data_IF_059364481977
#
_entry.id   IF_059364481977
#
_cell.length_a   1.000
_cell.length_b   1.000
_cell.length_c   1.000
_cell.angle_alpha   90.00
_cell.angle_beta   90.00
_cell.angle_gamma   90.00
#
_symmetry.space_group_name_H-M   'P 1'
#
loop_
_entity.id
_entity.type
_entity.pdbx_description
1 polymer ?
#
# COMPACT_ATOMS: atom_id res chain seq x y z
N UNK A 1 -2.78 -95.08 1.25
CA UNK A 1 -3.32 -94.00 2.22
C UNK A 1 -1.79 -92.97 2.66
N UNK A 2 -1.52 -92.07 2.51
CA UNK A 2 -0.20 -91.52 3.55
C UNK A 2 0.68 -91.32 2.88
N UNK A 3 1.49 -89.82 2.36
CA UNK A 3 2.18 -88.85 2.04
C UNK A 3 3.70 -89.35 2.52
N UNK A 4 4.68 -88.71 1.87
CA UNK A 4 6.15 -87.75 1.66
C UNK A 4 6.99 -88.11 2.91
N UNK A 5 8.34 -87.26 2.46
CA UNK A 5 8.41 -86.18 1.77
C UNK A 5 10.14 -85.63 1.83
N UNK A 6 10.51 -84.73 0.99
CA UNK A 6 11.72 -83.75 1.51
C UNK A 6 13.31 -84.05 0.82
N UNK A 7 13.78 -83.24 0.34
CA UNK A 7 13.98 -82.00 0.19
C UNK A 7 16.12 -82.35 0.59
N UNK A 8 16.77 -81.29 0.39
CA UNK A 8 17.20 -80.08 -0.12
C UNK A 8 18.72 -80.15 -0.52
N UNK A 9 19.12 -79.44 -1.61
CA UNK A 9 19.84 -77.83 -1.71
C UNK A 9 20.79 -77.99 -1.63
N UNK A 10 21.59 -77.02 -2.30
CA UNK A 10 23.26 -76.56 -2.63
C UNK A 10 22.93 -74.77 -2.33
N UNK A 11 24.63 -74.67 -1.74
CA UNK A 11 25.27 -73.21 -2.11
C UNK A 11 25.00 -71.93 -2.99
N UNK A 12 25.34 -70.92 -2.05
CA UNK A 12 26.66 -70.03 -2.18
C UNK A 12 25.77 -68.94 -3.35
N UNK A 13 25.80 -68.02 -3.57
CA UNK A 13 26.86 -66.34 -3.57
C UNK A 13 26.65 -65.24 -3.24
N UNK A 14 27.98 -64.42 -2.95
CA UNK A 14 27.91 -63.08 -3.40
C UNK A 14 27.58 -61.73 -2.77
N UNK A 15 28.27 -61.07 -1.76
CA UNK A 15 27.58 -59.86 -1.22
C UNK A 15 28.52 -58.26 -1.02
N UNK A 16 29.45 -58.60 -2.38
CA UNK A 16 30.38 -57.09 -2.24
C UNK A 16 30.08 -55.99 -3.26
N UNK A 17 28.20 -55.97 -3.56
CA UNK A 17 27.85 -55.41 -4.56
C UNK A 17 26.73 -53.53 -3.92
N UNK A 18 25.88 -53.93 -2.53
CA UNK A 18 25.54 -53.15 -1.80
C UNK A 18 25.96 -52.27 -1.30
N UNK A 19 27.32 -52.19 -0.94
CA UNK A 19 28.28 -51.22 0.01
C UNK A 19 28.35 -49.73 -0.63
N UNK A 20 29.05 -49.97 -1.85
CA UNK A 20 28.99 -48.54 -2.46
C UNK A 20 28.26 -47.81 -2.94
N UNK A 21 27.03 -48.72 -3.44
CA UNK A 21 25.49 -48.16 -3.99
C UNK A 21 24.86 -46.84 -3.00
N UNK A 22 25.44 -47.66 -1.61
CA UNK A 22 24.83 -46.54 -0.15
C UNK A 22 25.29 -45.15 -0.03
N UNK A 23 26.48 -45.34 0.33
CA UNK A 23 27.51 -44.03 0.49
C UNK A 23 27.62 -43.13 -0.58
N UNK A 24 26.82 -43.06 -2.43
CA UNK A 24 27.00 -42.35 -3.28
C UNK A 24 25.18 -41.96 -2.93
N UNK A 25 24.32 -42.81 -2.64
CA UNK A 25 22.90 -41.79 -2.41
C UNK A 25 22.99 -41.13 -1.13
N UNK A 26 23.53 -40.96 0.00
CA UNK A 26 23.62 -40.69 1.02
C UNK A 26 24.28 -39.45 1.31
N UNK A 27 25.43 -39.20 0.28
CA UNK A 27 26.16 -37.57 -0.13
C UNK A 27 25.16 -36.95 -1.03
N UNK A 28 24.64 -37.76 -2.18
CA UNK A 28 23.59 -36.68 -2.57
C UNK A 28 22.56 -36.33 -2.45
N UNK A 29 21.82 -37.18 -1.41
CA UNK A 29 20.98 -36.61 -0.28
C UNK A 29 21.13 -35.35 0.81
N UNK A 30 22.07 -35.14 1.14
CA UNK A 30 22.57 -34.17 2.03
C UNK A 30 23.16 -32.87 1.24
N UNK A 31 23.54 -33.29 0.09
CA UNK A 31 23.71 -31.67 -0.58
C UNK A 31 22.66 -31.12 -1.32
N UNK A 32 22.08 -31.80 -1.49
CA UNK A 32 20.55 -31.57 -2.59
C UNK A 32 19.52 -30.47 -1.14
N UNK A 33 19.58 -31.55 0.02
CA UNK A 33 18.74 -30.70 1.21
C UNK A 33 19.55 -28.78 1.43
N UNK A 34 20.99 -29.10 1.43
CA UNK A 34 21.78 -28.03 1.38
C UNK A 34 21.40 -27.04 0.76
N UNK A 35 20.96 -27.28 -0.87
CA UNK A 35 21.04 -26.23 -1.27
C UNK A 35 19.78 -25.64 -1.79
N UNK A 36 18.70 -26.55 -1.33
CA UNK A 36 17.25 -26.36 -1.33
C UNK A 36 16.89 -25.37 0.09
N UNK A 37 17.78 -25.48 1.12
CA UNK A 37 17.65 -24.44 2.53
C UNK A 37 18.11 -23.35 1.91
N UNK A 38 19.29 -23.18 1.12
CA UNK A 38 20.30 -21.87 0.48
C UNK A 38 18.71 -21.09 -0.40
N UNK A 39 18.27 -21.34 -1.05
CA UNK A 39 17.65 -21.06 -2.01
C UNK A 39 16.20 -19.83 -1.36
N UNK A 40 15.77 -20.72 -0.15
CA UNK A 40 14.51 -20.08 0.50
C UNK A 40 14.65 -18.39 1.15
N UNK A 41 15.66 -18.92 1.51
CA UNK A 41 16.73 -16.78 2.15
C UNK A 41 16.34 -16.04 0.98
N UNK A 42 16.63 -16.47 -0.69
CA UNK A 42 17.04 -15.79 -1.37
C UNK A 42 15.72 -14.83 -2.01
N UNK A 43 14.80 -15.92 -1.66
CA UNK A 43 13.28 -15.08 -1.72
C UNK A 43 13.28 -13.27 -1.68
N UNK A 44 12.95 -12.35 -2.88
CA UNK A 44 12.87 -11.35 -2.79
C UNK A 44 11.63 -11.22 -2.08
N UNK A 45 11.76 -10.57 -0.78
CA UNK A 45 10.17 -9.99 -0.32
C UNK A 45 9.87 -8.99 -1.46
N UNK A 46 9.09 -9.48 -1.93
CA UNK A 46 8.18 -8.65 -3.38
C UNK A 46 7.92 -7.27 -2.06
N UNK A 47 8.57 -6.22 -2.64
CA UNK A 47 8.61 -4.74 -2.29
C UNK A 47 7.43 -4.48 -2.76
N UNK A 48 6.27 -4.90 -1.74
CA UNK A 48 4.63 -4.13 -2.04
C UNK A 48 4.82 -2.75 -2.21
N UNK A 49 5.26 -2.16 -2.96
CA UNK A 49 4.81 -0.49 -3.89
C UNK A 49 3.39 -0.37 -3.52
N UNK A 50 3.25 0.81 -3.15
CA UNK A 50 1.54 0.92 -3.02
C UNK A 50 1.35 1.26 -4.47
N UNK A 51 0.29 0.13 -4.50
CA UNK A 51 -0.62 0.10 -5.79
C UNK A 51 -1.27 1.63 -6.33
N UNK A 52 -0.73 2.21 -6.93
CA UNK A 52 -1.49 3.98 -7.16
C UNK A 52 -2.42 3.69 -7.50
N UNK A 53 -2.56 2.84 -8.48
CA UNK A 53 -4.48 2.44 -9.12
C UNK A 53 -5.12 2.54 -8.13
N UNK A 54 -4.69 1.90 -7.02
CA UNK A 54 -5.93 1.11 -5.70
C UNK A 54 -5.91 3.04 -5.13
N UNK A 55 -4.96 3.30 -4.92
CA UNK A 55 -4.58 4.81 -4.13
C UNK A 55 -5.39 5.65 -4.83
N UNK A 56 -5.95 5.71 -6.14
CA UNK A 56 -6.03 6.84 -7.06
C UNK A 56 -7.25 6.89 -6.41
N UNK A 57 -7.96 5.23 -6.87
CA UNK A 57 -9.34 5.02 -6.79
C UNK A 57 -9.69 5.61 -5.35
N UNK A 58 -9.21 5.20 -4.16
CA UNK A 58 -9.33 5.11 -3.01
C UNK A 58 -9.50 6.95 -2.44
N UNK A 59 -8.71 7.51 -3.01
CA UNK A 59 -8.70 8.92 -2.24
C UNK A 59 -9.64 9.63 -3.16
N UNK A 60 -10.40 9.04 -4.42
CA UNK A 60 -11.63 9.80 -4.92
C UNK A 60 -12.84 8.85 -4.30
N UNK A 61 -12.60 7.12 -3.10
CA UNK A 61 -13.61 7.24 -2.78
C UNK A 61 -14.92 8.45 -1.97
N UNK A 62 -15.88 8.36 -1.16
CA UNK A 62 -16.54 9.09 -0.81
C UNK A 62 -16.34 9.27 0.53
N UNK A 63 -16.15 8.00 1.23
CA UNK A 63 -15.41 7.87 2.57
C UNK A 63 -14.40 7.04 2.65
N UNK A 64 -12.83 7.32 2.12
CA UNK A 64 -12.16 6.34 2.40
C UNK A 64 -11.76 5.46 3.12
N UNK A 65 -12.15 6.18 4.57
CA UNK A 65 -11.85 5.85 5.89
C UNK A 65 -12.75 4.79 6.56
N UNK A 66 -13.83 4.48 5.72
CA UNK A 66 -15.66 3.60 5.79
C UNK A 66 -15.28 2.60 5.19
N UNK A 67 -13.75 2.66 4.09
CA UNK A 67 -13.98 1.80 2.57
C UNK A 67 -12.62 0.71 3.20
N UNK A 68 -12.80 -0.30 4.23
CA UNK A 68 -11.44 -1.11 4.78
C UNK A 68 -11.03 -1.60 3.57
N UNK A 69 -10.95 -1.69 2.43
CA UNK A 69 -9.69 -2.09 1.49
C UNK A 69 -9.00 -1.05 1.20
N UNK A 70 -9.12 0.55 1.56
CA UNK A 70 -8.44 1.72 1.30
C UNK A 70 -8.22 2.31 2.46
N UNK A 71 -7.86 1.73 3.51
CA UNK A 71 -7.69 2.00 4.94
C UNK A 71 -6.05 2.26 4.96
N UNK A 72 -5.19 0.31 4.73
CA UNK A 72 -4.06 -0.06 4.73
C UNK A 72 -3.22 1.42 3.25
N UNK A 73 -3.78 1.07 2.21
CA UNK A 73 -2.87 1.70 1.28
C UNK A 73 -2.98 3.10 1.44
N UNK A 74 -3.58 3.43 1.85
CA UNK A 74 -3.66 5.02 1.58
C UNK A 74 -3.04 5.75 3.36
N UNK A 75 -3.20 5.11 4.34
CA UNK A 75 -2.29 4.99 5.49
C UNK A 75 -0.79 4.54 5.36
N UNK A 76 -0.34 4.29 3.98
CA UNK A 76 1.17 3.86 3.93
C UNK A 76 1.68 4.90 2.72
N UNK A 77 0.72 5.50 1.97
CA UNK A 77 1.46 6.47 0.99
C UNK A 77 1.82 7.57 2.02
N UNK A 78 0.58 7.67 2.78
CA UNK A 78 0.71 9.03 4.11
C UNK A 78 2.59 8.91 4.84
N UNK A 79 2.63 7.93 5.19
CA UNK A 79 3.77 7.69 5.86
C UNK A 79 4.71 7.31 4.46
N UNK A 80 4.66 7.03 3.51
CA UNK A 80 5.71 7.44 2.95
C UNK A 80 6.05 8.86 2.18
N UNK A 81 4.86 9.42 2.22
CA UNK A 81 5.00 10.96 1.74
C UNK A 81 5.88 11.79 3.05
N UNK A 82 5.71 11.23 4.18
CA UNK A 82 6.47 12.12 5.50
C UNK A 82 7.59 11.19 5.36
N UNK A 83 7.84 10.32 4.94
CA UNK A 83 9.40 10.17 4.59
C UNK A 83 10.00 10.59 3.27
N UNK A 84 9.61 11.67 2.64
CA UNK A 84 10.07 12.21 1.36
C UNK A 84 9.68 11.62 -0.15
N UNK A 85 9.12 10.39 0.16
CA UNK A 85 9.05 9.28 -1.00
C UNK A 85 8.00 9.92 -1.98
N UNK A 86 7.90 9.66 -3.02
CA UNK A 86 7.46 10.27 -4.20
C UNK A 86 5.80 9.60 -4.34
N UNK A 87 5.31 9.89 -4.67
CA UNK A 87 3.44 9.82 -4.49
C UNK A 87 3.13 8.76 -5.79
N UNK A 88 2.51 8.04 -5.50
CA UNK A 88 2.30 6.30 -6.33
C UNK A 88 1.58 6.76 -7.41
N UNK A 89 2.29 6.16 -8.71
CA UNK A 89 1.66 6.32 -10.15
C UNK A 89 0.39 5.35 -10.68
N UNK A 90 -0.38 5.64 -11.45
CA UNK A 90 -1.53 4.81 -11.72
C UNK A 90 -1.57 4.69 -13.13
N UNK A 91 -0.57 3.57 -14.13
CA UNK A 91 -0.51 3.88 -15.45
C UNK A 91 -1.42 3.23 -16.08
N UNK A 92 -2.76 2.88 -15.56
CA UNK A 92 -3.64 1.90 -15.83
C UNK A 92 -5.27 3.60 -15.52
N UNK A 93 -4.47 4.54 -15.69
CA UNK A 93 -6.02 5.14 -14.83
C UNK A 93 -6.27 5.97 -16.29
N UNK A 94 -6.09 5.52 -17.37
CA UNK A 94 -6.78 6.42 -18.97
C UNK A 94 -6.01 8.25 -18.80
N UNK A 95 -6.43 8.05 -20.07
CA UNK A 95 -5.99 9.89 -20.40
C UNK A 95 -7.30 10.76 -19.63
N UNK A 96 -6.28 11.97 -18.88
CA UNK A 96 -7.05 13.04 -18.06
C UNK A 96 -7.59 12.19 -16.62
N UNK A 97 -7.12 10.84 -16.47
CA UNK A 97 -7.19 10.37 -15.05
C UNK A 97 -5.88 10.38 -14.38
N UNK A 98 -5.35 11.07 -13.12
CA UNK A 98 -4.49 11.05 -12.14
C UNK A 98 -5.17 11.36 -10.62
N UNK A 99 -3.93 10.79 -10.06
CA UNK A 99 -3.78 11.65 -8.39
C UNK A 99 -2.29 11.82 -8.41
N UNK A 100 -2.79 13.36 -7.61
CA UNK A 100 -1.22 13.98 -7.37
C UNK A 100 -1.06 14.40 -6.38
N UNK A 101 0.46 14.48 -5.43
CA UNK A 101 0.45 14.80 -4.12
C UNK A 101 1.36 16.19 -4.53
N UNK A 102 1.18 17.57 -3.85
CA UNK A 102 1.64 18.80 -3.38
C UNK A 102 1.94 19.20 -1.94
N UNK A 103 2.55 19.92 -1.63
CA UNK A 103 3.39 20.15 -0.20
C UNK A 103 2.34 21.26 -0.12
N UNK A 104 1.37 21.49 1.15
CA UNK A 104 0.60 22.77 2.06
C UNK A 104 1.31 23.58 2.17
N UNK A 105 0.75 24.91 1.64
CA UNK A 105 1.18 26.38 2.26
C UNK A 105 0.51 27.20 2.27
N UNK A 106 -0.12 27.73 3.02
CA UNK A 106 -0.61 28.90 3.43
C UNK A 106 0.16 30.28 2.95
N UNK A 107 -0.81 30.87 2.23
CA UNK A 107 -2.28 30.94 1.95
C UNK A 107 -2.87 30.53 0.85
N UNK A 108 -1.72 29.80 0.08
CA UNK A 108 -2.24 29.16 -1.64
C UNK A 108 -2.23 28.05 -1.45
N UNK A 109 -2.10 26.88 -1.05
CA UNK A 109 -2.16 25.74 -1.20
C UNK A 109 -2.72 25.07 0.49
N UNK A 110 -3.52 25.49 0.74
CA UNK A 110 -4.20 25.63 2.38
C UNK A 110 -5.61 26.27 2.39
N UNK A 111 -6.23 25.33 2.56
CA UNK A 111 -8.06 26.05 3.15
C UNK A 111 -8.32 27.37 3.52
N UNK A 112 -8.52 28.28 4.08
CA UNK A 112 -9.05 29.03 4.74
C UNK A 112 -9.00 28.57 5.97
N UNK A 113 -10.04 27.57 5.43
CA UNK A 113 -10.21 27.13 7.74
C UNK A 113 -9.33 26.82 8.76
N UNK A 114 -8.48 26.12 7.90
CA UNK A 114 -7.27 25.14 8.52
C UNK A 114 -6.20 26.04 8.23
N UNK A 115 -6.00 27.70 7.98
CA UNK A 115 -4.91 27.97 7.76
C UNK A 115 -5.06 29.54 9.02
N UNK A 116 -3.76 28.82 9.70
CA UNK A 116 -3.63 29.99 11.33
C UNK A 116 -2.85 31.57 10.95
N UNK A 117 -2.97 32.23 11.52
CA UNK A 117 -2.35 33.53 11.02
C UNK A 117 -1.95 34.19 12.36
N UNK A 118 -0.33 34.53 12.74
CA UNK A 118 0.80 34.52 13.87
C UNK A 118 1.01 36.02 13.54
N UNK A 119 0.72 37.43 14.14
CA UNK A 119 1.33 38.44 14.37
C UNK A 119 2.79 38.14 14.72
N UNK A 120 3.79 38.86 13.70
CA UNK A 120 5.04 38.83 14.04
C UNK A 120 5.87 39.95 14.03
N UNK A 121 6.63 41.00 14.67
CA UNK A 121 7.31 42.11 13.96
C UNK A 121 7.62 42.79 12.66
N UNK A 122 7.71 40.94 11.97
CA UNK A 122 7.60 41.77 10.40
C UNK A 122 6.29 41.52 9.62
N UNK A 123 5.14 40.90 10.13
CA UNK A 123 3.83 41.18 9.89
C UNK A 123 3.55 39.55 9.73
N UNK A 124 2.13 39.55 9.35
CA UNK A 124 1.46 38.14 9.65
C UNK A 124 2.33 36.84 8.76
N UNK A 125 2.23 35.87 10.06
CA UNK A 125 2.87 34.79 9.05
C UNK A 125 1.55 33.84 9.18
N UNK A 126 1.82 32.92 8.15
CA UNK A 126 0.49 32.38 7.69
C UNK A 126 1.45 31.02 7.66
N UNK A 127 0.59 29.76 8.66
CA UNK A 127 0.59 28.62 8.30
C UNK A 127 -0.39 27.59 7.88
N UNK A 128 -0.08 26.02 8.02
CA UNK A 128 -1.51 25.61 7.48
C UNK A 128 -1.33 24.12 8.64
N UNK A 129 -2.32 23.98 8.93
CA UNK A 129 -2.69 22.57 9.83
C UNK A 129 -2.45 21.55 9.15
N UNK A 130 -2.48 21.25 7.70
CA UNK A 130 -1.90 20.18 6.77
C UNK A 130 -0.67 20.54 6.42
N UNK A 131 -0.04 19.20 6.29
CA UNK A 131 1.37 18.91 5.73
C UNK A 131 1.58 19.45 4.23
N UNK A 132 0.03 18.58 3.31
CA UNK A 132 0.72 18.18 2.35
C UNK A 132 -1.33 18.34 1.29
N UNK A 133 -1.22 18.31 0.07
CA UNK A 133 -2.22 17.49 -0.87
C UNK A 133 -2.34 16.52 -1.60
N UNK A 134 -3.49 16.08 -1.79
CA UNK A 134 -3.72 15.13 -2.82
C UNK A 134 -4.70 15.21 -3.66
N UNK A 135 -4.47 15.69 -4.74
CA UNK A 135 -5.34 15.85 -6.13
C UNK A 135 -6.04 14.62 -6.66
N UNK A 136 -7.20 14.43 -6.70
CA UNK A 136 -7.29 13.54 -8.48
C UNK A 136 -8.04 14.08 -8.74
N UNK A 137 -7.77 14.40 -9.57
CA UNK A 137 -8.37 14.50 -11.25
C UNK A 137 -9.27 13.20 -11.78
N UNK A 138 -10.02 13.72 -12.41
CA UNK A 138 -11.13 12.43 -13.71
C UNK A 138 -11.48 13.19 -14.31
N UNK A 139 -11.45 12.68 -15.87
CA UNK A 139 -11.33 13.48 -17.32
C UNK A 139 -11.01 14.89 -16.79
N UNK A 140 -9.70 15.16 -16.90
CA UNK A 140 -9.17 16.45 -16.73
C UNK A 140 -9.75 17.27 -15.17
N UNK A 141 -10.61 16.87 -14.51
CA UNK A 141 -11.63 17.93 -13.75
C UNK A 141 -10.74 17.88 -12.72
N UNK A 142 -10.76 18.14 -11.45
CA UNK A 142 -10.98 18.25 -10.10
C UNK A 142 -11.97 17.23 -9.40
N UNK A 143 -11.69 16.06 -8.90
CA UNK A 143 -12.63 15.34 -8.57
C UNK A 143 -12.58 15.41 -7.31
N UNK A 144 -11.36 15.34 -6.45
CA UNK A 144 -11.15 15.41 -4.75
C UNK A 144 -9.93 16.26 -4.61
N UNK A 145 -10.24 17.27 -3.84
CA UNK A 145 -8.51 16.95 -3.13
C UNK A 145 -8.83 16.77 -1.54
N UNK A 146 -7.84 16.03 -1.33
CA UNK A 146 -7.74 15.54 -0.13
C UNK A 146 -6.32 16.04 0.67
N UNK A 147 -6.34 17.23 1.49
CA UNK A 147 -5.10 17.35 2.82
C UNK A 147 -4.67 16.28 3.57
N UNK A 148 -3.80 16.27 4.32
CA UNK A 148 -3.09 15.71 4.92
C UNK A 148 -2.07 16.38 5.73
N UNK A 149 -2.10 15.53 7.11
CA UNK A 149 -0.78 15.86 7.68
C UNK A 149 0.34 14.59 8.72
N UNK A 150 0.74 15.06 9.19
CA UNK A 150 2.23 13.93 9.83
C UNK A 150 1.56 12.82 10.50
N UNK A 151 0.39 13.28 11.11
CA UNK A 151 -0.13 12.04 12.45
C UNK A 151 -0.94 11.20 11.32
N UNK A 152 -1.43 11.52 10.07
CA UNK A 152 -1.77 10.81 9.11
C UNK A 152 -3.42 10.91 9.31
N UNK A 153 -3.87 11.95 10.13
CA UNK A 153 -5.01 12.66 9.65
C UNK A 153 -5.32 13.39 8.47
N UNK A 154 -6.89 13.58 8.01
CA UNK A 154 -6.96 14.14 6.36
C UNK A 154 -8.32 14.42 6.07
N UNK A 155 -8.47 15.37 5.50
CA UNK A 155 -10.36 16.02 5.10
C UNK A 155 -9.47 15.67 3.99
N UNK A 156 -11.05 16.04 3.45
CA UNK A 156 -11.28 15.98 1.56
C UNK A 156 -12.02 16.57 1.26
N UNK A 157 -12.05 17.43 0.74
CA UNK A 157 -12.72 18.21 -0.75
C UNK A 157 -13.38 17.54 -1.68
N UNK A 158 -14.74 17.55 -1.92
CA UNK A 158 -15.57 17.32 -2.92
C UNK A 158 -15.70 17.78 -4.04
N UNK A 159 -15.34 17.91 -5.43
CA UNK A 159 -16.06 18.78 -6.32
C UNK A 159 -17.67 18.65 -6.35
N UNK A 160 -18.32 19.74 -7.19
CA UNK A 160 -19.66 19.91 -7.08
C UNK A 160 -19.65 18.38 -8.24
N UNK A 161 -19.22 18.02 -9.38
CA UNK A 161 -18.77 17.18 -9.58
C UNK A 161 -18.80 15.53 -9.02
N UNK A 162 -18.35 15.15 -8.04
CA UNK A 162 -18.06 14.25 -7.13
C UNK A 162 -19.32 14.21 -6.33
N UNK A 163 -19.98 15.11 -5.76
CA UNK A 163 -21.40 15.57 -4.94
C UNK A 163 -22.28 14.85 -5.33
N UNK A 164 -22.39 15.40 -6.73
CA UNK A 164 -23.74 15.15 -7.71
C UNK A 164 -23.38 13.64 -8.05
N UNK A 165 -22.10 13.08 -8.13
CA UNK A 165 -21.97 11.57 -8.52
C UNK A 165 -22.27 10.52 -7.65
N UNK A 166 -21.61 10.89 -6.76
CA UNK A 166 -21.45 10.22 -5.50
C UNK A 166 -22.53 9.85 -4.57
N UNK A 167 -23.30 11.14 -4.54
CA UNK A 167 -24.61 11.48 -3.58
C UNK A 167 -24.34 11.18 -1.98
N UNK A 168 -23.53 10.82 -1.50
CA UNK A 168 -23.02 10.87 -0.13
C UNK A 168 -21.68 11.00 -0.44
N UNK A 169 -20.45 11.79 0.77
CA UNK A 169 -19.30 11.70 1.18
C UNK A 169 -19.06 12.19 2.58
N UNK A 170 -17.78 12.10 2.91
CA UNK A 170 -17.46 12.77 3.90
C UNK A 170 -17.62 14.28 4.59
N UNK A 171 -18.54 14.87 4.87
CA UNK A 171 -18.52 16.56 4.93
C UNK A 171 -18.21 16.89 5.61
N UNK A 172 -17.12 16.16 6.89
CA UNK A 172 -16.20 17.48 7.33
C UNK A 172 -15.12 18.60 6.50
N UNK A 173 -15.02 18.58 5.51
CA UNK A 173 -14.33 19.85 4.73
C UNK A 173 -15.75 20.83 4.67
N UNK A 174 -16.59 20.29 4.59
CA UNK A 174 -17.86 21.24 4.22
C UNK A 174 -18.29 22.17 4.99
N UNK A 175 -18.44 21.36 6.38
CA UNK A 175 -18.67 21.40 7.71
C UNK A 175 -18.04 22.44 8.41
N UNK A 176 -16.72 22.08 8.52
CA UNK A 176 -15.73 23.09 8.78
C UNK A 176 -15.32 24.53 8.23
N UNK A 177 -15.60 24.44 6.67
CA UNK A 177 -15.79 25.35 6.03
C UNK A 177 -16.76 26.41 6.29
N UNK A 178 -18.20 25.96 6.64
CA UNK A 178 -19.48 26.84 6.32
C UNK A 178 -19.12 27.09 8.39
N UNK A 179 -18.89 26.43 8.81
CA UNK A 179 -18.31 27.19 10.37
C UNK A 179 -17.32 28.09 10.14
N UNK A 180 -16.28 28.17 9.79
CA UNK A 180 -15.04 29.29 9.40
C UNK A 180 -16.12 30.51 8.96
N UNK A 181 -16.85 30.13 7.52
CA UNK A 181 -17.66 31.47 7.20
C UNK A 181 -18.86 32.05 7.92
N UNK A 182 -19.11 31.31 9.26
CA UNK A 182 -19.91 32.07 10.24
C UNK A 182 -19.03 32.79 11.13
N UNK A 183 -17.96 32.65 11.25
CA UNK A 183 -16.65 33.34 12.16
C UNK A 183 -16.28 34.41 11.86
N UNK A 184 -16.58 34.50 10.35
CA UNK A 184 -16.36 35.91 9.67
C UNK A 184 -16.65 37.03 10.27
N UNK A 185 -15.92 38.12 10.35
CA UNK A 185 -16.74 39.56 10.14
C UNK A 185 -17.60 40.11 9.38
#
# INVERSE_FOLDING_TARGET
>A
MNHAPLANTLCWHSTKAATLQRSLAATLASAAASLLLTLGLLAPSAARAVDGCLVLLCFAAPSWKSVPQCVPPIRKVLRDLARGKAFPTCGMSGAGNSARHVWARAPGNCPPQYTRVHESESGPIYTCDYTGAITVTIDGKQFTRTWWDMGGDTVTDFSPVAKSQLGTWDTQYDNDHATWLRSRP
#
